data_IF_829310186495
#
_entry.id   IF_829310186495
#
_cell.length_a   1.000
_cell.length_b   1.000
_cell.length_c   1.000
_cell.angle_alpha   90.00
_cell.angle_beta   90.00
_cell.angle_gamma   90.00
#
_symmetry.space_group_name_H-M   'P 1'
#
loop_
_entity.id
_entity.type
_entity.pdbx_description
1 polymer ?
#
# COMPACT_ATOMS: atom_id res chain seq x y z
N UNK A 1 43.29 46.16 36.00
CA UNK A 1 41.34 46.18 35.89
C UNK A 1 41.27 46.53 34.49
N UNK A 2 40.74 45.30 33.33
CA UNK A 2 40.05 45.80 32.66
C UNK A 2 40.51 45.51 31.08
N UNK A 3 40.89 44.36 31.00
CA UNK A 3 40.81 44.10 29.57
C UNK A 3 40.77 42.70 29.40
N UNK A 4 38.99 42.62 29.96
CA UNK A 4 38.40 41.92 29.67
C UNK A 4 37.13 42.57 28.71
N UNK A 5 36.82 41.98 27.71
CA UNK A 5 35.67 42.28 26.93
C UNK A 5 35.72 42.81 25.21
N UNK A 6 36.79 42.81 24.85
CA UNK A 6 36.68 43.03 23.37
C UNK A 6 37.14 42.00 22.40
N UNK A 7 37.45 40.96 22.33
CA UNK A 7 37.74 39.77 21.94
C UNK A 7 36.14 39.06 21.95
N UNK A 8 35.59 39.36 22.76
CA UNK A 8 34.48 38.52 22.73
C UNK A 8 33.50 38.75 21.75
N UNK A 9 33.13 40.00 21.15
CA UNK A 9 31.84 40.61 20.15
C UNK A 9 32.26 40.26 18.77
N UNK A 10 33.27 39.34 18.56
CA UNK A 10 33.38 38.82 16.92
C UNK A 10 32.86 37.74 16.68
N UNK A 11 32.59 36.94 17.68
CA UNK A 11 32.15 35.07 17.63
C UNK A 11 30.86 35.09 17.42
N UNK A 12 30.04 36.21 17.82
CA UNK A 12 28.41 36.01 17.95
C UNK A 12 27.50 36.84 16.84
N UNK A 13 28.54 37.39 15.50
CA UNK A 13 27.65 37.72 14.37
C UNK A 13 27.73 37.34 13.01
N UNK A 14 28.00 35.66 13.21
CA UNK A 14 27.84 35.26 11.61
C UNK A 14 26.81 33.98 12.01
N UNK A 15 25.81 33.81 11.91
CA UNK A 15 24.85 32.26 10.98
C UNK A 15 23.99 33.62 10.13
N UNK A 16 24.07 34.66 9.34
CA UNK A 16 23.23 35.05 8.45
C UNK A 16 23.11 34.79 7.28
N UNK A 17 24.48 33.57 6.88
CA UNK A 17 25.01 33.17 5.38
C UNK A 17 24.39 31.48 5.44
N UNK A 18 23.71 31.09 6.65
CA UNK A 18 22.99 29.69 6.82
C UNK A 18 21.73 29.85 6.83
N UNK A 19 21.10 30.93 6.54
CA UNK A 19 19.88 31.03 6.40
C UNK A 19 19.02 30.90 4.95
N UNK A 20 20.20 31.36 3.77
CA UNK A 20 19.57 31.20 2.92
C UNK A 20 19.57 30.10 2.23
N UNK A 21 18.53 29.67 1.77
CA UNK A 21 17.86 28.48 1.35
C UNK A 21 16.44 28.39 1.35
N UNK A 22 15.79 29.29 1.32
CA UNK A 22 14.36 28.76 0.84
C UNK A 22 14.24 28.77 -0.67
N UNK A 23 14.67 26.95 -0.70
CA UNK A 23 14.49 26.67 -1.98
C UNK A 23 13.48 26.86 -2.86
N UNK A 24 13.67 27.77 -3.99
CA UNK A 24 12.57 27.74 -4.65
C UNK A 24 11.83 26.96 -5.13
N UNK A 25 10.32 27.28 -5.00
CA UNK A 25 9.90 25.76 -5.18
C UNK A 25 9.47 25.64 -6.24
N UNK A 26 9.74 24.73 -8.23
CA UNK A 26 9.57 24.96 -9.16
C UNK A 26 8.52 24.30 -10.03
N UNK A 27 7.81 24.46 -10.43
CA UNK A 27 6.86 23.47 -11.62
C UNK A 27 7.48 22.19 -11.41
N UNK A 28 8.82 21.76 -11.62
CA UNK A 28 9.55 20.50 -11.73
C UNK A 28 9.01 19.97 -10.16
N UNK A 29 9.48 20.84 -8.84
CA UNK A 29 9.27 19.96 -8.02
C UNK A 29 7.56 19.88 -8.00
N UNK A 30 6.63 20.11 -8.39
CA UNK A 30 5.35 19.79 -8.20
C UNK A 30 4.90 18.94 -8.68
N UNK A 31 5.37 18.25 -10.30
CA UNK A 31 5.30 17.69 -10.90
C UNK A 31 6.15 15.92 -10.67
N UNK A 32 7.37 16.27 -9.84
CA UNK A 32 7.27 15.08 -8.92
C UNK A 32 6.29 14.63 -7.98
N UNK A 33 6.41 15.78 -6.96
CA UNK A 33 5.14 15.33 -6.12
C UNK A 33 4.15 14.95 -6.54
N UNK A 34 2.97 15.43 -7.61
CA UNK A 34 2.38 14.99 -7.91
C UNK A 34 2.50 13.12 -8.15
N UNK A 35 3.47 12.87 -8.88
CA UNK A 35 3.73 11.47 -8.89
C UNK A 35 3.36 10.32 -7.76
N UNK A 36 3.49 11.48 -6.48
CA UNK A 36 4.02 10.80 -5.04
C UNK A 36 1.86 10.27 -4.74
N UNK A 37 1.34 11.54 -5.52
CA UNK A 37 -0.29 11.28 -4.61
C UNK A 37 -0.88 9.82 -4.57
N UNK A 38 -1.80 9.52 -4.19
CA UNK A 38 -2.08 8.63 -3.85
C UNK A 38 -2.69 7.33 -4.78
N UNK A 39 -3.27 8.21 -5.91
CA UNK A 39 -3.94 8.08 -6.88
C UNK A 39 -2.72 7.40 -7.88
N UNK A 40 -1.73 7.67 -7.56
CA UNK A 40 -0.27 7.30 -8.44
C UNK A 40 0.23 5.91 -8.21
N UNK A 41 -0.11 5.88 -6.53
CA UNK A 41 1.06 5.07 -5.56
C UNK A 41 0.30 3.84 -4.81
N UNK A 42 -1.11 4.08 -4.73
CA UNK A 42 -1.93 3.17 -4.30
C UNK A 42 -2.03 1.54 -5.45
N UNK A 43 -1.87 1.44 -6.05
CA UNK A 43 -1.76 0.42 -6.63
C UNK A 43 -0.34 -0.49 -6.51
N UNK A 44 0.85 0.14 -5.77
CA UNK A 44 2.32 0.01 -5.64
C UNK A 44 1.86 -0.69 -3.79
N UNK A 45 1.02 -0.39 -3.26
CA UNK A 45 0.77 -0.79 -1.52
C UNK A 45 -0.15 -1.85 -1.62
N UNK A 46 0.37 -2.95 -1.71
CA UNK A 46 -0.35 -4.21 -1.08
C UNK A 46 -0.49 -4.35 0.27
N UNK A 47 -1.36 -5.46 1.13
CA UNK A 47 -1.91 -5.78 2.33
C UNK A 47 -2.19 -4.10 3.62
N UNK A 48 -2.16 -3.24 2.60
CA UNK A 48 -2.45 -2.00 3.88
C UNK A 48 -3.96 -1.95 4.34
N UNK A 49 -5.08 -2.42 3.29
CA UNK A 49 -6.25 -1.99 3.98
C UNK A 49 -6.69 -3.56 3.67
N UNK A 50 -7.35 -3.75 5.38
CA UNK A 50 -8.39 -5.28 5.20
C UNK A 50 -9.79 -4.74 5.35
N UNK A 51 -10.64 -5.46 4.23
CA UNK A 51 -11.59 -4.89 4.77
C UNK A 51 -12.12 -6.32 4.79
N UNK A 52 -12.86 -6.65 6.40
CA UNK A 52 -13.37 -8.23 6.98
C UNK A 52 -14.57 -8.32 6.26
N UNK A 53 -15.44 -9.57 6.22
CA UNK A 53 -16.54 -10.46 6.23
C UNK A 53 -16.45 -11.25 7.60
N UNK A 54 -17.27 -11.06 8.72
CA UNK A 54 -17.53 -11.68 9.38
C UNK A 54 -18.61 -13.09 9.01
N UNK A 55 -18.33 -14.21 9.38
CA UNK A 55 -19.09 -15.25 9.46
C UNK A 55 -19.84 -15.38 10.61
N UNK A 56 -21.27 -16.14 11.17
CA UNK A 56 -21.53 -16.25 12.30
C UNK A 56 -20.50 -16.91 13.03
N UNK A 57 -19.90 -17.76 12.76
CA UNK A 57 -18.99 -18.63 13.75
C UNK A 57 -18.07 -17.70 14.20
N UNK A 58 -17.90 -16.79 14.03
CA UNK A 58 -16.88 -15.75 14.29
C UNK A 58 -15.46 -15.66 13.80
N UNK A 59 -15.12 -15.92 12.49
CA UNK A 59 -13.99 -16.42 11.59
C UNK A 59 -14.71 -15.01 10.72
N UNK A 60 -13.70 -14.45 9.90
CA UNK A 60 -13.68 -13.44 8.76
C UNK A 60 -13.25 -13.66 7.70
N UNK A 61 -13.55 -13.46 6.71
CA UNK A 61 -12.79 -13.29 5.35
C UNK A 61 -12.50 -12.63 4.67
N UNK A 62 -11.56 -12.01 3.92
CA UNK A 62 -11.15 -10.56 3.10
C UNK A 62 -10.42 -11.26 1.96
N UNK A 63 -10.47 -9.94 0.78
CA UNK A 63 -10.04 -10.06 -0.23
C UNK A 63 -8.81 -9.47 0.11
N UNK A 64 -7.38 -10.50 -0.57
CA UNK A 64 -5.79 -9.66 -0.23
C UNK A 64 -5.86 -9.53 -2.14
N UNK A 65 -5.19 -8.24 -2.11
CA UNK A 65 -4.66 -7.97 -3.81
C UNK A 65 -3.31 -7.74 -3.38
N UNK A 66 -2.30 -8.95 -3.89
CA UNK A 66 -1.06 -8.83 -4.19
C UNK A 66 -0.27 -9.17 -5.99
N UNK A 67 0.87 -9.29 -5.94
CA UNK A 67 1.71 -9.13 -7.27
C UNK A 67 1.01 -10.62 -8.10
N UNK A 68 0.99 -11.13 -8.07
CA UNK A 68 0.23 -12.48 -8.26
C UNK A 68 -1.03 -12.60 -8.70
N UNK A 69 -2.09 -11.49 -7.99
CA UNK A 69 -3.47 -11.40 -8.16
C UNK A 69 -3.55 -11.39 -7.03
N UNK A 70 -5.20 -11.64 -6.80
CA UNK A 70 -6.31 -11.53 -5.65
C UNK A 70 -6.50 -13.01 -5.63
N UNK A 71 -5.96 -13.13 -3.82
CA UNK A 71 -6.38 -14.06 -3.06
C UNK A 71 -7.18 -13.93 -2.45
N UNK A 72 -8.73 -15.09 -1.89
CA UNK A 72 -9.55 -14.80 -0.40
C UNK A 72 -9.08 -15.90 0.81
N UNK A 73 -8.82 -14.68 1.62
CA UNK A 73 -8.26 -15.15 3.18
C UNK A 73 -9.29 -15.72 4.23
N UNK A 74 -9.13 -16.75 4.92
CA UNK A 74 -9.76 -16.78 5.75
C UNK A 74 -8.87 -16.79 7.05
N UNK A 75 -9.95 -16.26 8.09
CA UNK A 75 -8.96 -15.76 9.53
C UNK A 75 -9.45 -15.92 10.48
N UNK A 76 -9.52 -17.14 11.42
CA UNK A 76 -9.70 -17.92 12.95
C UNK A 76 -9.09 -16.86 13.69
N UNK A 77 -9.61 -15.99 14.95
CA UNK A 77 -9.37 -15.30 15.74
C UNK A 77 -9.17 -15.85 16.77
N UNK A 78 -9.93 -17.02 17.30
CA UNK A 78 -9.55 -17.81 18.15
C UNK A 78 -8.81 -18.84 18.09
N UNK A 79 -8.58 -19.35 17.35
CA UNK A 79 -7.57 -20.30 16.52
C UNK A 79 -5.77 -19.64 16.35
N UNK A 80 -5.90 -18.30 16.29
CA UNK A 80 -4.80 -17.61 15.54
C UNK A 80 -4.31 -17.89 13.96
N UNK A 81 -5.21 -18.36 13.26
CA UNK A 81 -4.92 -19.37 11.87
C UNK A 81 -5.39 -18.16 11.07
N UNK A 82 -4.72 -18.04 9.61
CA UNK A 82 -4.85 -17.42 8.72
C UNK A 82 -4.51 -18.35 7.78
N UNK A 83 -5.32 -18.92 6.89
CA UNK A 83 -5.35 -19.54 5.00
C UNK A 83 -5.84 -19.00 4.38
N UNK A 84 -5.76 -19.88 3.25
CA UNK A 84 -6.55 -19.49 2.01
C UNK A 84 -7.91 -19.96 2.16
N UNK A 85 -8.88 -19.39 1.87
CA UNK A 85 -10.86 -19.13 2.08
C UNK A 85 -10.73 -20.90 1.56
N UNK A 86 -9.94 -20.73 0.33
CA UNK A 86 -9.60 -22.29 -0.82
C UNK A 86 -9.20 -22.40 -1.52
N UNK A 87 -9.58 -23.58 -2.23
CA UNK A 87 -8.18 -24.16 -3.69
C UNK A 87 -8.91 -23.44 -4.85
N UNK A 88 -7.40 -22.20 -4.95
CA UNK A 88 -8.09 -21.59 -6.37
C UNK A 88 -7.83 -22.67 -8.00
N UNK A 89 -7.01 -23.08 -7.63
CA UNK A 89 -6.64 -24.13 -8.80
C UNK A 89 -7.44 -25.24 -9.05
N UNK A 90 -8.40 -25.46 -7.93
CA UNK A 90 -9.17 -27.01 -8.03
C UNK A 90 -10.55 -26.08 -8.69
N UNK A 91 -10.98 -25.20 -8.21
CA UNK A 91 -11.82 -23.86 -8.91
C UNK A 91 -11.79 -23.79 -9.71
N UNK A 92 -10.82 -23.12 -10.25
CA UNK A 92 -10.37 -22.62 -11.57
C UNK A 92 -10.70 -23.95 -12.65
N UNK A 93 -10.19 -24.94 -11.93
CA UNK A 93 -10.20 -26.32 -13.06
C UNK A 93 -11.92 -26.66 -13.12
N UNK A 94 -12.45 -26.83 -12.22
CA UNK A 94 -14.07 -26.95 -12.02
C UNK A 94 -14.72 -26.13 -12.77
N UNK A 95 -14.67 -24.70 -12.96
CA UNK A 95 -15.12 -23.66 -13.60
C UNK A 95 -14.55 -23.69 -15.14
N UNK A 96 -13.62 -23.51 -15.41
CA UNK A 96 -13.30 -24.68 -17.28
C UNK A 96 -14.06 -25.54 -17.38
N UNK A 97 -13.75 -26.64 -16.66
CA UNK A 97 -15.21 -27.95 -17.20
C UNK A 97 -16.03 -27.74 -17.47
N UNK A 98 -16.67 -26.83 -16.49
CA UNK A 98 -18.25 -26.55 -16.53
C UNK A 98 -18.88 -25.61 -17.53
N UNK A 99 -17.61 -24.91 -17.85
CA UNK A 99 -17.89 -24.05 -18.91
C UNK A 99 -17.99 -24.41 -20.11
N UNK A 100 -16.49 -25.16 -20.90
CA UNK A 100 -16.88 -26.38 -21.94
C UNK A 100 -18.13 -27.29 -22.45
N UNK A 101 -18.04 -27.74 -21.10
CA UNK A 101 -19.65 -28.41 -20.72
C UNK A 101 -21.13 -27.71 -21.29
N UNK A 102 -20.99 -26.39 -21.22
CA UNK A 102 -22.34 -25.54 -21.09
C UNK A 102 -22.26 -25.19 -22.86
N UNK A 103 -21.24 -24.99 -23.26
CA UNK A 103 -20.93 -24.37 -24.82
C UNK A 103 -20.38 -26.02 -25.64
N UNK A 104 -20.92 -26.95 -25.16
CA UNK A 104 -21.20 -28.28 -26.14
C UNK A 104 -22.48 -28.20 -26.07
N UNK A 105 -23.00 -28.18 -24.80
CA UNK A 105 -24.71 -28.12 -25.07
C UNK A 105 -25.41 -27.37 -25.85
N UNK A 106 -24.73 -26.06 -26.10
CA UNK A 106 -25.78 -24.79 -26.91
C UNK A 106 -25.30 -25.61 -28.85
N UNK A 107 -24.33 -26.17 -28.75
CA UNK A 107 -24.54 -26.40 -30.38
C UNK A 107 -25.05 -27.62 -30.51
N UNK A 108 -25.54 -27.85 -29.74
CA UNK A 108 -26.81 -29.26 -29.93
C UNK A 108 -28.20 -28.86 -29.90
N UNK A 109 -28.47 -27.70 -29.64
CA UNK A 109 -30.02 -26.89 -30.06
C UNK A 109 -29.94 -26.14 -30.83
#
# INVERSE_FOLDING_TARGET
MRFSSALLALFISTPLVAQDGTREITADDYRRAERFLSQNTSALVFGASVSPQWLEDGRFWYRSSGPEGTEFMIVDPSDLTRESAFDHERIATVLSRCRERVLSLQDYL
#
